data_IF_440444729983
#
_entry.id   IF_440444729983
#
_cell.length_a   1.000
_cell.length_b   1.000
_cell.length_c   1.000
_cell.angle_alpha   90.00
_cell.angle_beta   90.00
_cell.angle_gamma   90.00
#
_symmetry.space_group_name_H-M   'P 1'
#
loop_
_entity.id
_entity.type
_entity.pdbx_description
1 polymer ?
#
# COMPACT_ATOMS: atom_id res chain seq x y z
N UNK A 1 9.55 30.34 -2.13
CA UNK A 1 10.16 28.82 -1.23
C UNK A 1 9.55 27.67 -2.00
N UNK A 2 10.15 27.23 -2.58
CA UNK A 2 9.43 26.01 -3.27
C UNK A 2 9.02 24.76 -2.17
N UNK A 3 7.34 24.21 -2.66
CA UNK A 3 7.37 23.25 -1.19
C UNK A 3 8.42 21.78 -1.97
N UNK A 4 8.33 21.00 -0.42
CA UNK A 4 9.45 19.81 -0.95
C UNK A 4 8.23 19.20 -2.04
N UNK A 5 7.32 19.13 -2.39
CA UNK A 5 6.57 18.38 -3.30
C UNK A 5 6.63 18.75 -4.61
N UNK A 6 7.35 20.33 -4.86
CA UNK A 6 7.71 20.60 -6.24
C UNK A 6 9.29 20.59 -6.42
N UNK A 7 10.23 20.29 -5.30
CA UNK A 7 10.89 19.16 -5.79
C UNK A 7 11.27 17.95 -5.46
N UNK A 8 10.52 17.32 -5.13
CA UNK A 8 9.79 16.05 -5.25
C UNK A 8 9.72 15.56 -7.06
N UNK A 9 8.30 16.71 -7.08
CA UNK A 9 8.32 16.66 -8.70
C UNK A 9 9.10 16.87 -9.48
N UNK A 10 9.70 17.66 -8.99
CA UNK A 10 11.23 18.36 -10.10
C UNK A 10 12.27 17.12 -10.38
N UNK A 11 12.76 16.36 -9.26
CA UNK A 11 13.52 14.81 -9.06
C UNK A 11 12.77 13.85 -9.29
N UNK A 12 11.72 13.68 -9.66
CA UNK A 12 11.19 12.83 -10.80
C UNK A 12 10.40 13.26 -12.26
N UNK A 13 11.05 14.55 -12.50
CA UNK A 13 10.96 15.29 -13.43
C UNK A 13 9.43 14.84 -14.20
N UNK A 14 8.17 15.14 -13.16
CA UNK A 14 6.70 14.65 -13.16
C UNK A 14 5.86 16.36 -13.90
N UNK A 15 6.38 16.17 -14.95
CA UNK A 15 5.97 17.27 -15.88
C UNK A 15 4.07 17.55 -16.55
N UNK A 16 3.51 18.58 -16.92
CA UNK A 16 2.17 18.05 -17.25
C UNK A 16 1.88 16.71 -18.49
N UNK A 17 3.26 16.90 -19.59
CA UNK A 17 2.92 16.23 -20.60
C UNK A 17 3.03 14.31 -19.66
N UNK A 18 3.92 14.56 -19.23
CA UNK A 18 3.93 13.09 -17.91
C UNK A 18 2.69 12.51 -17.51
N UNK A 19 2.19 13.46 -17.12
CA UNK A 19 0.61 13.53 -16.11
C UNK A 19 -0.52 13.23 -16.92
N UNK A 20 -0.27 14.17 -17.92
CA UNK A 20 -1.15 13.75 -19.43
C UNK A 20 -0.97 12.33 -20.03
N UNK A 21 -0.01 11.64 -19.78
CA UNK A 21 0.22 10.81 -20.83
C UNK A 21 0.13 9.37 -19.57
N UNK A 22 -0.42 9.38 -18.50
CA UNK A 22 -0.46 8.74 -17.52
C UNK A 22 -1.91 8.30 -17.54
N UNK A 23 -2.84 9.59 -16.84
CA UNK A 23 -4.01 9.37 -16.88
C UNK A 23 -4.80 9.10 -18.17
N UNK A 24 -4.49 9.39 -19.32
CA UNK A 24 -4.87 9.23 -20.81
C UNK A 24 -4.40 7.31 -20.80
N UNK A 25 -3.27 6.71 -20.25
CA UNK A 25 -3.04 5.30 -20.83
C UNK A 25 -3.48 4.42 -19.57
N UNK A 26 -3.78 4.95 -18.39
CA UNK A 26 -4.28 4.38 -17.45
C UNK A 26 -6.43 4.58 -17.19
N UNK A 27 -6.84 5.75 -18.39
CA UNK A 27 -7.83 6.03 -17.90
C UNK A 27 -8.50 6.30 -16.98
N UNK A 28 -8.06 7.50 -16.03
CA UNK A 28 -7.62 7.69 -14.57
C UNK A 28 -8.00 9.25 -14.57
N UNK A 29 -7.59 9.91 -13.55
CA UNK A 29 -7.91 11.34 -13.54
C UNK A 29 -7.20 11.48 -11.70
N UNK A 30 -6.85 12.50 -11.56
CA UNK A 30 -6.13 12.58 -9.97
C UNK A 30 -6.87 12.37 -9.04
N UNK A 31 -8.31 12.44 -9.10
CA UNK A 31 -9.07 11.19 -8.01
C UNK A 31 -10.04 10.58 -8.53
N UNK A 32 -10.71 9.40 -8.19
CA UNK A 32 -12.01 8.96 -9.56
C UNK A 32 -12.55 8.16 -8.35
N UNK A 33 -13.68 7.73 -8.84
CA UNK A 33 -14.66 6.72 -8.51
C UNK A 33 -15.22 6.09 -9.50
N UNK A 34 -15.54 4.37 -8.81
CA UNK A 34 -15.83 3.57 -9.55
C UNK A 34 -16.87 2.50 -8.83
N UNK A 35 -17.64 2.21 -9.22
CA UNK A 35 -18.57 1.19 -8.55
C UNK A 35 -18.14 -0.31 -9.10
N UNK A 36 -18.20 -0.92 -7.93
CA UNK A 36 -18.43 -2.22 -7.92
C UNK A 36 -19.57 -3.06 -6.67
N UNK A 37 -20.77 -3.56 -7.41
CA UNK A 37 -21.91 -4.11 -6.77
C UNK A 37 -22.75 -3.02 -6.14
N UNK A 38 -22.91 -1.54 -7.20
CA UNK A 38 -23.28 -0.74 -6.68
C UNK A 38 -22.49 -0.33 -5.17
N UNK A 39 -21.59 -0.47 -4.48
CA UNK A 39 -20.84 0.00 -3.72
C UNK A 39 -19.66 0.93 -4.29
N UNK A 40 -19.78 2.52 -4.17
CA UNK A 40 -18.87 3.32 -4.03
C UNK A 40 -17.44 3.57 -3.72
N UNK A 41 -16.37 3.18 -5.05
CA UNK A 41 -14.69 3.11 -4.06
C UNK A 41 -13.98 4.62 -4.90
N UNK A 42 -13.68 5.33 -4.11
CA UNK A 42 -13.08 6.68 -4.33
C UNK A 42 -11.49 6.00 -4.29
N UNK A 43 -10.80 6.61 -5.38
CA UNK A 43 -9.51 6.30 -5.12
C UNK A 43 -8.93 8.23 -5.53
N UNK A 44 -7.83 8.13 -4.32
CA UNK A 44 -6.94 9.39 -4.37
C UNK A 44 -6.03 9.39 -5.01
N UNK A 45 -5.36 10.29 -5.75
CA UNK A 45 -3.47 10.48 -5.61
C UNK A 45 -3.46 11.90 -4.20
N UNK A 46 -2.72 10.55 -3.39
CA UNK A 46 -2.44 11.15 -1.78
C UNK A 46 -1.18 12.11 -2.45
N UNK A 47 -0.57 12.08 -3.42
CA UNK A 47 0.58 13.06 -3.73
C UNK A 47 0.06 14.36 -4.13
N UNK A 48 -0.70 14.87 -4.59
CA UNK A 48 -1.59 15.64 -4.83
C UNK A 48 -2.34 16.21 -3.38
N UNK A 49 -2.26 16.16 -2.18
CA UNK A 49 -2.70 16.04 -1.24
C UNK A 49 -1.96 17.11 0.35
N UNK A 50 -0.94 17.41 -0.34
CA UNK A 50 -0.07 18.35 0.35
C UNK A 50 -0.83 19.80 0.65
N UNK A 51 -1.21 20.23 0.11
CA UNK A 51 -1.85 20.87 0.60
C UNK A 51 -1.26 22.49 0.32
N UNK A 52 -0.51 22.15 -0.58
CA UNK A 52 0.61 23.21 -1.37
C UNK A 52 0.28 24.06 -1.95
N UNK A 53 -0.93 24.44 -2.86
CA UNK A 53 -1.43 24.89 -3.88
C UNK A 53 -1.00 24.53 -5.25
N UNK A 54 0.18 23.28 -5.45
CA UNK A 54 0.34 22.68 -6.49
C UNK A 54 -0.70 23.01 -7.85
N UNK A 55 -0.31 22.93 -9.22
CA UNK A 55 -1.58 22.90 -10.01
C UNK A 55 -2.33 21.65 -10.31
N UNK A 56 -1.61 19.95 -10.04
CA UNK A 56 -2.12 18.89 -9.70
C UNK A 56 -3.41 18.91 -8.50
N UNK A 57 -3.00 19.44 -7.13
CA UNK A 57 -3.36 19.79 -5.93
C UNK A 57 -4.75 20.15 -6.02
N UNK A 58 -5.00 21.14 -6.74
CA UNK A 58 -5.83 22.25 -7.28
C UNK A 58 -7.12 21.53 -7.88
N UNK A 59 -6.83 20.61 -9.06
CA UNK A 59 -7.68 19.86 -9.86
C UNK A 59 -8.45 18.71 -9.08
N UNK A 60 -7.23 17.56 -8.19
CA UNK A 60 -7.59 17.04 -6.88
C UNK A 60 -9.02 17.50 -5.86
N UNK A 61 -8.43 18.66 -5.37
CA UNK A 61 -9.73 19.15 -4.38
C UNK A 61 -10.61 19.42 -5.30
N UNK A 62 -10.75 20.14 -6.44
CA UNK A 62 -12.21 20.10 -7.15
C UNK A 62 -12.81 18.87 -7.51
N UNK A 63 -11.88 17.88 -8.13
CA UNK A 63 -12.43 16.43 -8.43
C UNK A 63 -12.99 15.90 -7.13
N UNK A 64 -12.45 16.19 -5.48
CA UNK A 64 -13.16 14.90 -4.86
C UNK A 64 -14.00 15.75 -4.20
N UNK A 65 -13.97 17.32 -4.16
CA UNK A 65 -15.56 17.82 -3.88
C UNK A 65 -16.70 17.43 -4.99
N UNK A 66 -16.52 17.97 -6.35
CA UNK A 66 -17.16 17.26 -7.03
C UNK A 66 -17.95 15.57 -6.65
N UNK A 67 -16.77 14.70 -6.06
CA UNK A 67 -17.24 13.38 -6.31
C UNK A 67 -18.28 13.17 -4.62
N UNK A 68 -17.79 14.05 -3.48
CA UNK A 68 -18.39 14.25 -2.43
C UNK A 68 -19.76 14.80 -2.79
N UNK A 69 -20.04 15.96 -3.54
CA UNK A 69 -21.53 16.23 -3.99
C UNK A 69 -22.26 15.65 -4.38
N UNK A 70 -22.18 14.68 -5.30
CA UNK A 70 -22.16 13.46 -6.09
C UNK A 70 -22.76 12.28 -5.32
N UNK A 71 -21.87 12.35 -4.19
CA UNK A 71 -22.62 10.88 -3.28
C UNK A 71 -23.87 10.70 -2.87
N UNK A 72 -24.75 9.82 -2.73
CA UNK A 72 -25.89 10.36 -1.94
C UNK A 72 -25.42 9.96 -0.16
N UNK A 73 -26.79 11.01 0.32
CA UNK A 73 -26.44 11.08 1.68
C UNK A 73 -26.00 9.83 2.87
N UNK A 74 -26.63 8.48 1.90
CA UNK A 74 -26.39 7.65 2.81
C UNK A 74 -25.09 6.15 2.49
N UNK A 75 -24.72 7.07 1.17
CA UNK A 75 -23.71 6.25 0.26
C UNK A 75 -22.14 6.64 1.54
N UNK A 76 -21.52 5.35 2.10
CA UNK A 76 -20.25 5.50 2.19
C UNK A 76 -19.24 4.74 1.75
N UNK A 77 -18.13 6.05 0.86
CA UNK A 77 -17.18 5.35 0.32
C UNK A 77 -16.40 4.17 0.55
N UNK A 78 -15.70 3.67 0.09
CA UNK A 78 -14.58 2.88 0.16
C UNK A 78 -13.29 3.90 -0.15
N UNK A 79 -12.54 4.02 0.85
CA UNK A 79 -10.90 5.28 0.38
C UNK A 79 -10.22 4.18 -0.26
N UNK A 80 -9.26 3.99 -1.34
CA UNK A 80 -7.98 3.93 -1.87
C UNK A 80 -6.96 5.03 -1.97
N UNK A 81 -5.68 5.05 -1.64
CA UNK A 81 -4.96 5.68 -1.56
C UNK A 81 -3.64 5.16 -1.71
N UNK A 82 -2.80 5.66 -1.88
CA UNK A 82 -0.99 4.87 -1.60
C UNK A 82 -1.19 5.80 0.35
N UNK A 83 -0.52 7.11 0.09
CA UNK A 83 -0.04 7.41 1.97
C UNK A 83 -1.02 7.13 2.71
N UNK A 84 -0.90 7.00 4.04
CA UNK A 84 -1.37 6.88 4.99
C UNK A 84 -2.07 8.28 5.38
N UNK A 85 -3.10 8.03 5.54
CA UNK A 85 -4.00 9.55 6.04
C UNK A 85 -2.80 9.50 7.83
N UNK A 86 -3.27 10.94 7.89
CA UNK A 86 -2.67 11.08 9.32
C UNK A 86 -2.60 10.66 10.63
N UNK A 87 -1.05 9.94 10.68
CA UNK A 87 -1.49 9.36 12.20
C UNK A 87 0.36 9.93 12.45
N UNK A 88 0.35 9.95 13.80
CA UNK A 88 1.73 10.62 14.79
C UNK A 88 2.87 9.37 14.32
N UNK A 89 2.38 8.32 14.26
CA UNK A 89 3.66 7.25 13.91
C UNK A 89 2.93 5.77 14.20
N UNK A 90 3.52 4.58 14.50
CA UNK A 90 3.01 3.29 13.83
C UNK A 90 3.17 2.62 15.11
N UNK A 91 2.89 3.35 16.69
CA UNK A 91 3.32 2.83 18.21
C UNK A 91 2.20 1.80 17.94
N UNK A 92 0.59 2.49 17.74
CA UNK A 92 -0.36 2.09 17.82
C UNK A 92 -0.64 0.18 16.97
N UNK A 93 0.45 0.38 16.19
CA UNK A 93 -0.04 -0.86 14.90
C UNK A 93 0.31 -2.35 16.13
N UNK A 94 0.13 -3.13 15.24
CA UNK A 94 0.03 -4.32 15.78
C UNK A 94 0.09 -5.37 15.22
N UNK A 95 1.17 -6.31 15.37
CA UNK A 95 0.94 -7.95 14.35
C UNK A 95 2.51 -8.25 14.05
N UNK A 96 2.68 -9.22 13.24
CA UNK A 96 3.83 -10.07 13.13
C UNK A 96 4.34 -9.13 11.48
N UNK A 97 3.62 -8.53 10.85
CA UNK A 97 3.91 -7.95 10.08
C UNK A 97 3.85 -6.43 9.68
N UNK A 98 3.64 -5.69 11.06
CA UNK A 98 3.98 -4.10 11.31
C UNK A 98 5.56 -3.97 11.50
N UNK A 99 5.61 -2.52 11.93
CA UNK A 99 7.15 -1.75 11.98
C UNK A 99 7.50 -2.58 13.19
N UNK A 100 9.36 -2.54 13.29
CA UNK A 100 9.55 -2.94 14.10
C UNK A 100 9.42 -1.75 15.69
N UNK A 101 9.37 -2.53 16.56
CA UNK A 101 9.20 -1.53 17.57
C UNK A 101 10.28 -0.21 17.60
N UNK A 102 11.03 -0.02 17.48
CA UNK A 102 11.90 0.96 17.42
C UNK A 102 11.76 1.82 16.42
N UNK A 103 11.10 1.13 14.58
CA UNK A 103 10.38 2.20 13.87
C UNK A 103 9.11 2.80 14.05
N UNK A 104 8.31 1.73 15.10
CA UNK A 104 7.15 2.10 15.68
C UNK A 104 6.93 3.74 16.37
N UNK A 105 7.99 3.88 17.11
CA UNK A 105 7.98 5.10 18.28
C UNK A 105 8.50 6.35 16.86
N UNK A 106 8.75 6.02 15.83
CA UNK A 106 9.58 7.49 15.30
C UNK A 106 8.55 8.53 14.87
N UNK A 107 8.07 9.40 14.50
CA UNK A 107 6.91 10.60 14.27
C UNK A 107 7.21 10.18 12.77
N UNK A 108 5.98 10.08 12.51
CA UNK A 108 5.91 10.60 10.68
C UNK A 108 6.27 12.17 10.50
N UNK A 109 6.95 12.04 9.36
CA UNK A 109 6.56 13.68 8.98
C UNK A 109 5.66 13.48 8.05
N UNK A 110 4.83 14.75 8.17
CA UNK A 110 3.44 14.58 7.30
C UNK A 110 3.73 15.25 5.94
N UNK A 111 3.35 14.77 5.08
CA UNK A 111 3.48 14.97 3.39
C UNK A 111 4.66 14.16 3.00
N UNK A 112 5.29 13.53 3.78
CA UNK A 112 6.51 12.27 3.35
C UNK A 112 6.08 10.95 3.87
N UNK A 113 5.78 10.74 4.97
CA UNK A 113 5.35 9.92 5.34
C UNK A 113 4.29 9.44 5.62
N UNK A 114 3.28 10.16 5.75
CA UNK A 114 1.71 10.10 5.54
C UNK A 114 1.12 11.88 5.52
N UNK A 115 -0.48 11.50 5.15
CA UNK A 115 -0.92 12.72 4.54
C UNK A 115 -0.59 14.30 6.04
N UNK A 116 -0.84 15.09 5.39
CA UNK A 116 -0.98 16.09 6.42
C UNK A 116 -2.29 16.07 7.32
N UNK A 117 -2.33 16.89 8.53
CA UNK A 117 -3.21 16.83 9.32
C UNK A 117 -4.92 17.27 8.90
N UNK A 118 -4.45 18.45 7.98
CA UNK A 118 -5.66 19.19 7.46
C UNK A 118 -6.27 18.55 6.57
N UNK A 119 -5.24 17.83 5.64
CA UNK A 119 -5.51 17.34 4.49
C UNK A 119 -6.01 15.48 4.49
N UNK A 120 -5.56 15.38 5.82
CA UNK A 120 -6.58 13.92 5.85
C UNK A 120 -7.65 14.34 7.12
N UNK A 121 -8.15 15.23 7.60
CA UNK A 121 -9.21 15.56 8.33
C UNK A 121 -10.06 16.04 6.61
N UNK A 122 -9.46 16.85 5.97
CA UNK A 122 -10.46 17.47 4.72
C UNK A 122 -11.24 16.36 3.99
N UNK A 123 -10.42 15.41 3.74
CA UNK A 123 -10.57 13.87 3.29
C UNK A 123 -11.79 13.59 4.03
N UNK A 124 -11.70 13.20 5.38
CA UNK A 124 -12.84 12.09 5.83
C UNK A 124 -13.94 12.91 6.08
N UNK A 125 -13.98 14.33 6.33
CA UNK A 125 -15.24 15.38 6.39
C UNK A 125 -16.10 15.54 5.28
N UNK A 126 -15.15 15.55 3.99
CA UNK A 126 -15.72 15.21 2.65
C UNK A 126 -16.77 14.13 2.32
N UNK A 127 -15.98 13.41 2.22
CA UNK A 127 -15.84 11.97 1.91
C UNK A 127 -16.69 10.79 2.40
N UNK A 128 -16.48 11.22 3.93
CA UNK A 128 -16.99 10.49 4.84
C UNK A 128 -17.09 9.03 5.00
N UNK A 129 -16.01 8.19 3.94
CA UNK A 129 -15.78 6.69 3.99
C UNK A 129 -15.90 5.53 4.88
N UNK A 130 -16.55 4.99 4.56
CA UNK A 130 -16.72 3.33 5.51
C UNK A 130 -15.73 2.72 6.14
N UNK A 131 -14.41 3.47 5.34
CA UNK A 131 -13.13 2.18 5.49
C UNK A 131 -12.17 2.65 4.47
N UNK A 132 -10.84 2.68 5.00
CA UNK A 132 -9.82 3.40 4.02
C UNK A 132 -8.72 2.49 4.08
N UNK A 133 -7.99 2.24 2.97
CA UNK A 133 -7.07 1.29 2.61
C UNK A 133 -6.04 1.93 2.21
N UNK A 134 -4.99 2.12 2.35
CA UNK A 134 -3.54 2.63 2.50
C UNK A 134 -2.18 1.99 1.83
N UNK A 135 -0.73 1.98 2.07
CA UNK A 135 0.21 1.33 1.71
C UNK A 135 1.41 2.07 2.79
N UNK A 136 2.06 2.45 1.29
CA UNK A 136 3.35 3.39 1.66
C UNK A 136 4.86 3.08 2.22
N UNK A 137 4.20 2.84 3.79
CA UNK A 137 5.30 2.67 4.73
C UNK A 137 6.03 1.43 4.46
N UNK A 138 5.18 0.53 3.91
CA UNK A 138 5.59 -1.41 3.72
C UNK A 138 5.16 -2.01 4.92
N UNK A 139 4.38 -1.59 5.75
CA UNK A 139 4.45 -2.67 7.07
C UNK A 139 2.67 -2.39 7.37
N UNK A 140 2.40 -3.34 8.07
CA UNK A 140 1.21 -3.45 7.94
C UNK A 140 0.51 -2.76 9.22
N UNK A 141 -0.50 -2.09 9.47
CA UNK A 141 -1.36 -1.50 10.34
C UNK A 141 -2.13 -1.28 10.27
N UNK A 142 -3.17 -0.97 11.25
CA UNK A 142 -5.21 -0.67 11.50
C UNK A 142 -4.45 0.24 12.51
N UNK A 143 -5.07 2.15 11.77
CA UNK A 143 -5.36 2.75 12.60
C UNK A 143 -7.08 3.32 12.43
N UNK A 144 -7.29 4.04 13.49
CA UNK A 144 -8.84 4.42 14.05
C UNK A 144 -8.94 5.47 13.83
N UNK A 145 -9.28 6.53 12.92
CA UNK A 145 -10.04 8.12 12.80
C UNK A 145 -11.03 8.19 13.34
N UNK A 146 -11.61 8.11 14.33
CA UNK A 146 -12.41 8.75 15.31
C UNK A 146 -13.67 8.51 14.23
N UNK A 147 -13.95 6.73 14.43
CA UNK A 147 -14.80 5.80 13.42
C UNK A 147 -14.63 5.49 12.61
N UNK A 148 -13.39 5.97 11.64
CA UNK A 148 -12.89 5.00 10.38
C UNK A 148 -12.04 4.37 10.86
N UNK A 149 -11.96 3.22 10.11
CA UNK A 149 -10.89 2.33 9.88
C UNK A 149 -9.91 2.36 9.12
N UNK A 150 -8.59 2.83 8.89
CA UNK A 150 -7.80 2.58 8.00
C UNK A 150 -6.71 1.36 8.00
N UNK A 151 -6.90 0.76 7.09
CA UNK A 151 -5.92 -0.51 6.91
C UNK A 151 -4.88 -0.16 6.01
N UNK A 152 -3.52 -0.20 6.72
CA UNK A 152 -2.36 -0.16 5.84
C UNK A 152 -1.68 -1.41 5.43
N UNK A 153 -2.00 -1.73 4.23
CA UNK A 153 -1.18 -2.52 3.39
C UNK A 153 0.34 -2.87 3.07
N UNK A 154 0.91 -3.81 3.43
CA UNK A 154 2.13 -3.88 4.18
C UNK A 154 2.91 -4.29 2.24
N UNK A 155 4.10 -4.28 2.44
CA UNK A 155 4.71 -4.21 0.49
C UNK A 155 4.49 -5.98 0.55
N UNK A 156 3.59 -5.95 -0.73
CA UNK A 156 3.90 -7.42 -1.13
C UNK A 156 5.15 -7.85 -1.80
N UNK A 157 6.09 -7.28 -1.94
CA UNK A 157 7.44 -7.55 -2.23
C UNK A 157 8.81 -7.85 -1.55
N UNK A 158 9.53 -9.16 -0.93
CA UNK A 158 10.20 -9.59 -0.58
C UNK A 158 11.45 -8.44 -0.25
N UNK A 159 11.96 -7.55 -0.79
CA UNK A 159 13.04 -6.41 -1.49
C UNK A 159 12.48 -5.43 -0.20
N UNK A 160 11.24 -5.76 0.54
CA UNK A 160 11.09 -4.49 1.36
C UNK A 160 10.56 -4.96 2.95
N UNK A 161 10.42 -6.59 2.64
CA UNK A 161 9.98 -7.14 4.14
C UNK A 161 10.28 -8.73 4.03
N UNK A 162 10.31 -9.45 4.93
CA UNK A 162 11.03 -10.89 4.90
C UNK A 162 9.85 -11.81 4.75
N UNK A 163 8.49 -11.05 5.47
CA UNK A 163 6.85 -11.58 5.69
C UNK A 163 5.81 -10.75 5.29
N UNK A 164 6.19 -10.40 3.49
CA UNK A 164 4.88 -9.79 3.13
C UNK A 164 3.22 -10.91 3.50
N UNK A 165 2.47 -9.71 3.41
CA UNK A 165 0.98 -10.00 3.27
C UNK A 165 0.20 -9.28 2.36
N UNK A 166 -0.99 -9.98 2.43
CA UNK A 166 -2.02 -9.41 1.56
C UNK A 166 -3.52 -9.41 1.95
N UNK A 167 -4.58 -8.54 1.73
CA UNK A 167 -5.55 -8.36 2.33
C UNK A 167 -6.56 -8.92 1.83
N UNK A 168 -7.75 -9.45 2.05
CA UNK A 168 -8.84 -10.27 1.10
C UNK A 168 -9.68 -9.45 1.85
N UNK A 169 -10.54 -9.03 1.24
CA UNK A 169 -11.89 -7.73 1.59
C UNK A 169 -12.77 -8.02 1.17
N UNK A 170 -13.96 -8.30 1.88
CA UNK A 170 -15.19 -8.60 1.40
C UNK A 170 -16.27 -7.08 2.14
N UNK A 171 -16.51 -6.76 1.22
CA UNK A 171 -17.52 -5.20 1.03
C UNK A 171 -19.52 -5.70 1.05
N UNK A 172 -19.71 -5.32 1.61
CA UNK A 172 -21.22 -4.75 1.61
C UNK A 172 -21.92 -3.97 1.53
N UNK A 173 -22.75 -3.36 1.05
CA UNK A 173 -23.76 -2.32 1.25
C UNK A 173 -23.21 -1.46 2.88
N UNK A 174 -23.92 -2.25 3.77
CA UNK A 174 -23.70 -1.84 4.87
C UNK A 174 -22.40 -2.19 5.62
N UNK A 175 -21.90 -3.06 5.97
CA UNK A 175 -20.44 -3.97 6.46
C UNK A 175 -19.00 -4.22 5.31
N UNK A 176 -18.44 -4.67 5.91
CA UNK A 176 -17.15 -4.86 5.19
C UNK A 176 -16.56 -5.74 6.45
N UNK A 177 -15.59 -6.71 5.64
CA UNK A 177 -14.70 -7.74 6.67
C UNK A 177 -13.39 -7.38 6.15
N UNK A 178 -12.37 -7.71 6.44
CA UNK A 178 -11.12 -7.69 6.25
C UNK A 178 -10.40 -8.71 6.81
N UNK A 179 -10.05 -9.47 6.40
CA UNK A 179 -8.87 -10.52 6.12
C UNK A 179 -7.42 -10.92 5.97
N UNK A 180 -6.53 -10.59 6.88
CA UNK A 180 -5.23 -10.76 6.46
C UNK A 180 -4.33 -12.68 5.95
N UNK A 181 -4.02 -12.42 4.96
CA UNK A 181 -3.37 -13.32 4.58
C UNK A 181 -1.85 -12.99 4.60
N UNK A 182 -1.04 -14.14 5.63
CA UNK A 182 0.67 -13.83 5.08
C UNK A 182 1.21 -14.86 3.98
N UNK A 183 2.16 -14.74 3.46
CA UNK A 183 2.88 -15.08 2.32
C UNK A 183 4.49 -15.71 3.00
N UNK A 184 4.88 -16.96 1.98
CA UNK A 184 6.06 -17.12 2.15
C UNK A 184 6.92 -16.22 3.00
N UNK A 185 7.76 -16.45 3.44
CA UNK A 185 8.92 -15.59 4.11
C UNK A 185 10.01 -15.93 3.06
N UNK A 186 10.78 -14.81 2.60
CA UNK A 186 11.93 -14.97 1.99
C UNK A 186 13.05 -15.73 2.44
N UNK A 187 13.06 -15.91 3.30
CA UNK A 187 14.37 -16.63 4.28
C UNK A 187 13.92 -17.86 4.51
N UNK A 188 12.71 -18.33 4.44
CA UNK A 188 12.32 -19.59 4.17
C UNK A 188 12.54 -20.47 3.14
N UNK A 189 11.91 -19.79 1.78
CA UNK A 189 12.26 -19.88 0.61
C UNK A 189 13.63 -19.97 0.07
N UNK A 190 13.92 -19.01 0.45
CA UNK A 190 15.87 -19.62 0.57
C UNK A 190 16.28 -20.34 1.06
N UNK A 191 15.86 -21.12 2.06
CA UNK A 191 16.76 -22.23 3.15
C UNK A 191 16.21 -23.56 2.43
N UNK A 192 14.97 -23.29 2.09
CA UNK A 192 14.19 -24.64 1.53
C UNK A 192 15.00 -24.67 -0.15
N UNK A 193 15.49 -23.74 -0.83
CA UNK A 193 16.66 -23.75 -2.09
C UNK A 193 17.72 -24.18 -1.63
N UNK A 194 18.26 -23.82 -0.63
CA UNK A 194 19.71 -24.42 -0.54
C UNK A 194 19.65 -25.49 0.36
N UNK A 195 18.78 -26.29 1.25
CA UNK A 195 18.93 -27.59 1.68
C UNK A 195 18.54 -28.45 0.36
N UNK A 196 17.29 -28.23 -0.55
CA UNK A 196 17.26 -28.79 -1.43
C UNK A 196 18.10 -29.04 -2.40
N UNK A 197 19.50 -27.96 -2.78
CA UNK A 197 20.28 -28.20 -3.43
C UNK A 197 21.31 -28.80 -2.96
N UNK A 198 21.57 -29.05 -1.54
CA UNK A 198 22.32 -29.57 -0.74
C UNK A 198 22.01 -31.38 -0.69
N UNK A 199 21.14 -31.29 -1.05
CA UNK A 199 20.03 -32.55 -1.02
C UNK A 199 20.76 -33.25 -1.92
N UNK A 200 20.28 -32.37 -3.28
CA UNK A 200 20.62 -33.41 -4.77
C UNK A 200 22.17 -33.32 -4.96
N UNK A 201 22.96 -32.09 -4.48
CA UNK A 201 24.40 -32.85 -4.05
C UNK A 201 25.15 -33.81 -3.88
N UNK A 202 24.18 -34.43 -2.51
CA UNK A 202 24.65 -35.28 -1.99
C UNK A 202 24.32 -36.81 -2.67
N UNK A 203 23.10 -36.73 -3.09
CA UNK A 203 22.81 -37.88 -3.72
C UNK A 203 23.37 -38.34 -5.09
N UNK A 204 23.67 -36.84 -6.05
CA UNK A 204 24.64 -37.25 -6.68
C UNK A 204 25.75 -37.54 -6.43
N UNK A 205 26.77 -37.37 -5.87
CA UNK A 205 28.09 -37.65 -5.52
C UNK A 205 27.49 -39.16 -4.81
N UNK A 206 26.30 -39.60 -4.23
CA UNK A 206 26.18 -41.29 -3.62
C UNK A 206 26.25 -41.81 -4.98
N UNK A 207 25.07 -41.66 -6.01
CA UNK A 207 24.53 -42.03 -7.78
C UNK A 207 26.26 -42.01 -7.95
N UNK A 208 27.08 -40.98 -8.16
CA UNK A 208 28.29 -41.14 -9.07
C UNK A 208 29.40 -42.64 -8.40
N UNK A 209 29.20 -42.29 -7.23
CA UNK A 209 30.46 -43.49 -6.37
C UNK A 209 29.81 -45.20 -6.35
N UNK A 210 28.00 -45.16 -6.54
CA UNK A 210 28.00 -46.62 -6.41
C UNK A 210 28.10 -46.74 -8.06
N UNK A 211 28.28 -45.78 -9.10
CA UNK A 211 27.81 -46.07 -10.35
C UNK A 211 29.70 -46.80 -10.66
N UNK A 212 30.77 -46.00 -10.08
CA UNK A 212 32.05 -46.30 -9.72
C UNK A 212 32.31 -47.75 -9.51
N UNK A 213 31.74 -47.91 -8.51
CA UNK A 213 31.49 -49.06 -8.12
C UNK A 213 31.72 -50.21 -8.72
N UNK A 214 30.02 -50.31 -9.69
CA UNK A 214 29.72 -51.18 -10.48
C UNK A 214 30.53 -51.72 -11.57
N UNK A 215 31.34 -50.56 -12.02
CA UNK A 215 32.29 -50.42 -12.96
C UNK A 215 33.31 -51.38 -12.84
N UNK A 216 34.43 -50.78 -11.46
CA UNK A 216 35.47 -51.66 -11.09
C UNK A 216 35.14 -53.27 -10.58
N UNK A 217 33.80 -53.82 -10.44
CA UNK A 217 33.65 -55.08 -10.48
C UNK A 217 33.08 -56.46 -11.40
N UNK A 218 34.07 -55.82 -12.81
CA UNK A 218 33.48 -56.09 -14.05
C UNK A 218 34.85 -56.07 -14.79
#
# INVERSE_FOLDING_TARGET
MKSELTLWLDNFRMDDIKLKRFYQTFNLSSSDIFRLGGIPFVTINSMAMEGDGCHICKEAEKRITSIASNLKAKEKPVLLQHFPLFRKSDESCQGEDSAPEEEKLVDFRPKFDCLSKTSSKWILENLKPRVVFSGHTHHSCVYNHSGVSEFSVPSFSWRNRNNPSYLLVTISMNEYAVYKCFMPKESTVIRIYAISLIILIVLGIFHGYKRCQAHHTH
#
